data_IF_250379598468
#
_entry.id   IF_250379598468
#
_cell.length_a   1.000
_cell.length_b   1.000
_cell.length_c   1.000
_cell.angle_alpha   90.00
_cell.angle_beta   90.00
_cell.angle_gamma   90.00
#
_symmetry.space_group_name_H-M   'P 1'
#
loop_
_entity.id
_entity.type
_entity.pdbx_description
1 polymer ?
#
# COMPACT_ATOMS: atom_id res chain seq x y z
N UNK A 1 -17.18 -23.00 -6.16
CA UNK A 1 -15.75 -22.70 -6.20
C UNK A 1 -15.79 -21.23 -6.41
N UNK A 2 -16.60 -20.24 -7.15
CA UNK A 2 -16.37 -18.77 -7.71
C UNK A 2 -16.55 -18.01 -6.25
N UNK A 3 -17.85 -18.33 -5.43
CA UNK A 3 -17.66 -17.55 -4.35
C UNK A 3 -16.34 -17.95 -3.62
N UNK A 4 -15.74 -18.74 -3.21
CA UNK A 4 -14.53 -18.75 -2.26
C UNK A 4 -13.47 -18.23 -2.80
N UNK A 5 -13.23 -17.43 -4.09
CA UNK A 5 -12.61 -17.30 -5.15
C UNK A 5 -12.78 -14.82 -4.69
N UNK A 6 -13.87 -14.90 -5.07
CA UNK A 6 -14.26 -13.96 -4.57
C UNK A 6 -14.15 -13.07 -3.08
N UNK A 7 -14.65 -13.98 -2.53
CA UNK A 7 -14.56 -14.00 -1.04
C UNK A 7 -12.90 -13.61 -0.66
N UNK A 8 -11.96 -14.84 -1.10
CA UNK A 8 -10.48 -14.32 -1.02
C UNK A 8 -10.31 -12.91 -1.48
N UNK A 9 -10.16 -12.42 -2.80
CA UNK A 9 -9.56 -11.37 -3.23
C UNK A 9 -10.38 -10.21 -2.50
N UNK A 10 -11.82 -10.57 -2.13
CA UNK A 10 -11.96 -9.05 -0.98
C UNK A 10 -11.73 -9.02 -0.26
N UNK A 11 -11.01 -10.19 0.39
CA UNK A 11 -10.13 -10.07 1.80
C UNK A 11 -8.68 -9.44 1.62
N UNK A 12 -8.36 -10.16 0.56
CA UNK A 12 -7.11 -9.84 -0.16
C UNK A 12 -7.40 -7.64 0.12
N UNK A 13 -8.20 -7.27 -1.02
CA UNK A 13 -7.90 -5.95 -1.08
C UNK A 13 -7.88 -5.14 0.44
N UNK A 14 -9.05 -5.78 1.40
CA UNK A 14 -9.08 -5.22 2.70
C UNK A 14 -7.23 -5.13 3.41
N UNK A 15 -6.86 -6.17 3.18
CA UNK A 15 -5.30 -6.44 3.50
C UNK A 15 -4.53 -5.71 2.98
N UNK A 16 -4.60 -5.14 1.92
CA UNK A 16 -3.89 -4.09 0.83
C UNK A 16 -4.45 -2.78 1.15
N UNK A 17 -5.41 -2.22 2.22
CA UNK A 17 -6.43 -1.36 2.50
C UNK A 17 -5.24 -0.89 3.34
N UNK A 18 -5.50 -1.83 4.41
CA UNK A 18 -4.60 -1.72 5.73
C UNK A 18 -3.36 -1.28 6.01
N UNK A 19 -2.31 -2.36 4.89
CA UNK A 19 -1.52 -1.90 4.51
C UNK A 19 -0.98 -0.73 3.69
N UNK A 20 -1.25 -0.21 3.05
CA UNK A 20 -1.28 1.29 2.56
C UNK A 20 -1.42 2.08 3.44
N UNK A 21 -2.56 2.16 4.61
CA UNK A 21 -2.35 2.91 5.35
C UNK A 21 -1.76 2.69 6.56
N UNK A 22 -0.85 1.80 7.11
CA UNK A 22 0.47 1.73 7.79
C UNK A 22 1.37 2.49 7.17
N UNK A 23 1.37 2.13 5.98
CA UNK A 23 2.66 2.38 5.04
C UNK A 23 2.74 4.31 4.83
N UNK A 24 1.37 4.52 4.61
CA UNK A 24 1.46 6.00 4.85
C UNK A 24 1.87 6.95 6.44
N UNK A 25 0.90 6.15 7.32
CA UNK A 25 1.47 6.84 8.84
C UNK A 25 2.90 6.96 8.78
N UNK A 26 3.45 5.47 8.64
CA UNK A 26 5.28 5.83 8.56
C UNK A 26 5.95 6.42 7.65
N UNK A 27 5.46 7.05 6.34
CA UNK A 27 5.69 7.81 5.89
C UNK A 27 6.20 9.46 6.41
N UNK A 28 5.71 9.42 7.26
CA UNK A 28 5.38 10.88 8.18
C UNK A 28 6.11 10.65 9.60
N UNK A 29 6.07 9.55 10.08
CA UNK A 29 6.83 8.91 11.50
C UNK A 29 8.16 9.10 11.24
N UNK A 30 8.65 8.24 10.40
CA UNK A 30 9.77 7.47 9.92
C UNK A 30 11.02 8.51 9.88
N UNK A 31 10.64 9.82 8.73
CA UNK A 31 11.47 10.74 8.92
C UNK A 31 12.12 11.56 9.72
N UNK A 32 11.33 11.98 10.94
CA UNK A 32 11.84 12.46 12.26
C UNK A 32 13.03 11.79 13.07
N UNK A 33 13.09 10.23 12.60
CA UNK A 33 13.54 9.32 13.63
C UNK A 33 15.03 9.07 12.88
N UNK A 34 14.77 9.01 11.34
CA UNK A 34 15.83 9.02 10.70
C UNK A 34 17.40 9.28 10.34
N UNK A 35 17.19 10.86 10.58
CA UNK A 35 18.24 11.98 10.55
C UNK A 35 19.04 11.76 11.01
N UNK A 36 19.07 10.56 12.53
CA UNK A 36 20.26 10.11 13.08
C UNK A 36 21.05 8.91 12.88
N UNK A 37 20.84 7.92 12.40
CA UNK A 37 21.26 6.97 12.26
C UNK A 37 21.42 6.41 10.68
N UNK A 38 21.42 7.29 9.67
CA UNK A 38 21.68 6.57 8.15
C UNK A 38 22.33 7.55 7.44
N UNK A 39 23.21 7.46 6.35
CA UNK A 39 23.12 8.32 4.77
C UNK A 39 22.43 9.00 4.27
N UNK A 40 20.92 8.07 4.76
CA UNK A 40 19.93 7.95 3.36
C UNK A 40 18.69 9.83 4.58
N UNK A 41 18.67 10.74 3.70
CA UNK A 41 17.94 11.63 4.12
C UNK A 41 16.47 11.56 4.65
N UNK A 42 16.14 11.54 5.64
CA UNK A 42 14.53 11.38 5.69
C UNK A 42 13.27 11.63 4.82
N UNK A 43 13.70 12.75 3.96
CA UNK A 43 12.99 12.93 2.84
C UNK A 43 13.56 12.06 1.67
N UNK A 44 14.29 11.63 1.38
CA UNK A 44 14.70 10.35 0.78
C UNK A 44 13.91 9.28 0.72
N UNK A 45 13.60 9.01 2.16
CA UNK A 45 12.94 7.73 2.77
C UNK A 45 11.48 8.05 2.82
N UNK A 46 10.67 9.00 3.09
CA UNK A 46 9.44 9.43 2.92
C UNK A 46 9.12 9.62 1.68
N UNK A 47 9.59 9.81 0.43
CA UNK A 47 9.40 9.61 -1.08
C UNK A 47 9.22 8.74 -1.54
N UNK A 48 10.17 7.18 -1.49
CA UNK A 48 10.37 6.23 -1.16
C UNK A 48 8.99 5.87 -0.70
N UNK A 49 8.41 5.96 0.75
CA UNK A 49 6.95 5.39 1.01
C UNK A 49 6.11 5.72 0.30
N UNK A 50 6.06 7.26 0.03
CA UNK A 50 4.95 7.77 -1.08
C UNK A 50 4.64 6.94 -1.88
N UNK A 51 5.98 6.77 -2.84
CA UNK A 51 5.83 5.91 -4.12
C UNK A 51 5.47 4.50 -4.39
N UNK A 52 6.09 4.27 -2.79
CA UNK A 52 5.24 2.49 -2.84
C UNK A 52 3.75 2.66 -2.43
N UNK A 53 3.51 3.58 -1.76
CA UNK A 53 1.92 3.95 -0.99
C UNK A 53 1.02 4.05 -2.50
N UNK A 54 1.57 4.81 -3.49
CA UNK A 54 0.92 5.43 -5.01
C UNK A 54 0.76 4.12 -5.95
N UNK A 55 1.73 3.04 -6.14
CA UNK A 55 1.99 2.12 -6.55
C UNK A 55 0.77 0.77 -6.47
N UNK A 56 0.88 0.63 -5.04
CA UNK A 56 0.01 -0.11 -4.07
C UNK A 56 -1.53 -0.26 -4.39
N UNK A 57 -2.09 1.50 -4.27
CA UNK A 57 -2.92 2.11 -4.80
C UNK A 57 -3.70 1.72 -6.31
N UNK A 58 -2.50 2.29 -7.12
CA UNK A 58 -2.78 1.76 -8.86
C UNK A 58 -3.47 0.04 -8.62
N UNK A 59 -2.54 -0.81 -8.14
CA UNK A 59 -2.55 -1.88 -8.23
C UNK A 59 -3.98 -2.79 -7.47
N UNK A 60 -3.92 -2.06 -6.80
CA UNK A 60 -5.57 -2.11 -5.85
C UNK A 60 -6.82 -1.77 -6.79
N UNK A 61 -6.78 -0.81 -7.25
CA UNK A 61 -7.61 -0.33 -8.15
C UNK A 61 -7.75 -0.89 -9.34
N UNK A 62 -6.48 -1.56 -9.99
CA UNK A 62 -6.34 -2.39 -11.03
C UNK A 62 -7.41 -3.96 -10.31
N UNK A 63 -6.87 -4.43 -9.56
CA UNK A 63 -7.52 -5.29 -8.90
C UNK A 63 -8.88 -5.48 -9.10
N UNK A 64 -9.77 -4.51 -8.35
CA UNK A 64 -11.22 -4.10 -8.18
C UNK A 64 -11.75 -3.33 -9.55
N UNK A 65 -11.20 -3.18 -10.55
CA UNK A 65 -12.19 -3.00 -12.08
C UNK A 65 -11.83 -4.68 -12.65
N UNK A 66 -10.82 -5.51 -12.41
CA UNK A 66 -10.46 -6.70 -13.22
C UNK A 66 -11.60 -7.57 -12.38
N UNK A 67 -11.85 -7.49 -11.29
CA UNK A 67 -13.02 -8.05 -9.97
C UNK A 67 -14.50 -7.55 -11.00
N UNK A 68 -15.00 -6.72 -11.08
CA UNK A 68 -16.09 -5.80 -11.64
C UNK A 68 -16.44 -7.24 -13.02
N UNK A 69 -14.96 -6.65 -14.02
CA UNK A 69 -15.27 -7.52 -15.00
C UNK A 69 -15.64 -8.96 -15.19
N UNK A 70 -14.86 -9.61 -14.00
CA UNK A 70 -15.21 -10.98 -13.99
C UNK A 70 -16.28 -11.49 -13.27
N UNK A 71 -17.24 -10.18 -12.67
CA UNK A 71 -18.47 -10.87 -12.10
C UNK A 71 -19.77 -10.53 -12.87
#
# INVERSE_FOLDING_TARGET
MRSNLLDLVQCQLIRMSSDIKALKTLSIVIPDTIDHETTVTSEGISSLLKCVVESMKNSQESLFVALQETA
#
